data_IF_815973164238
#
_entry.id   IF_815973164238
#
_cell.length_a   1.000
_cell.length_b   1.000
_cell.length_c   1.000
_cell.angle_alpha   90.00
_cell.angle_beta   90.00
_cell.angle_gamma   90.00
#
_symmetry.space_group_name_H-M   'P 1'
#
loop_
_entity.id
_entity.type
_entity.pdbx_description
1 polymer ?
#
# COMPACT_ATOMS: atom_id res chain seq x y z
N UNK A 1 -30.78 22.78 5.57
CA UNK A 1 -31.62 21.13 5.38
C UNK A 1 -30.42 20.64 4.83
N UNK A 2 -29.79 19.49 5.31
CA UNK A 2 -28.54 19.26 5.12
C UNK A 2 -29.06 18.22 3.54
N UNK A 3 -28.88 17.90 2.43
CA UNK A 3 -29.10 16.95 1.14
C UNK A 3 -28.60 15.91 1.32
N UNK A 4 -29.05 15.18 2.76
CA UNK A 4 -28.32 13.82 2.57
C UNK A 4 -29.71 12.70 1.17
N UNK A 5 -28.92 12.31 0.07
CA UNK A 5 -29.55 11.26 -0.60
C UNK A 5 -29.64 10.36 -0.06
N UNK A 6 -30.81 9.09 0.50
CA UNK A 6 -30.89 8.20 0.74
C UNK A 6 -30.18 7.07 -0.39
N UNK A 7 -29.02 6.15 0.45
CA UNK A 7 -28.54 5.27 -0.62
C UNK A 7 -29.37 4.10 -1.04
N UNK A 8 -29.13 3.16 -1.75
CA UNK A 8 -29.77 2.22 -1.48
C UNK A 8 -28.51 0.93 -0.87
N UNK A 9 -28.78 -0.06 -0.64
CA UNK A 9 -27.99 -1.45 0.09
C UNK A 9 -26.86 -1.28 -1.14
N UNK A 10 -27.26 -1.80 -2.19
CA UNK A 10 -25.97 -1.84 -3.40
C UNK A 10 -25.28 -0.71 -3.61
N UNK A 11 -25.64 0.29 -3.75
CA UNK A 11 -24.98 1.47 -3.75
C UNK A 11 -23.89 1.52 -2.36
N UNK A 12 -24.43 1.23 -1.35
CA UNK A 12 -23.64 1.30 -0.54
C UNK A 12 -22.25 0.23 0.02
N UNK A 13 -22.79 -0.86 -0.69
CA UNK A 13 -21.68 -2.12 -0.78
C UNK A 13 -20.88 -2.20 -2.25
N UNK A 14 -21.10 -1.28 -3.37
CA UNK A 14 -20.08 -0.47 -3.85
C UNK A 14 -19.29 0.49 -3.44
N UNK A 15 -19.83 1.34 -2.81
CA UNK A 15 -18.89 2.49 -2.17
C UNK A 15 -18.07 1.83 -1.13
N UNK A 16 -18.23 0.84 -0.54
CA UNK A 16 -17.47 -0.17 0.75
C UNK A 16 -16.49 -0.41 -0.54
N UNK A 17 -16.49 -1.42 -1.61
CA UNK A 17 -15.75 -2.09 -2.27
C UNK A 17 -14.65 -1.06 -3.00
N UNK A 18 -14.97 0.24 -3.66
CA UNK A 18 -14.40 1.52 -3.93
C UNK A 18 -13.25 1.98 -2.91
N UNK A 19 -14.17 2.04 -1.56
CA UNK A 19 -12.85 2.78 -0.60
C UNK A 19 -11.77 1.77 -0.49
N UNK A 20 -11.96 0.22 -0.24
CA UNK A 20 -10.95 -0.69 -0.15
C UNK A 20 -10.09 -0.89 -0.98
N UNK A 21 -10.59 -0.34 -2.10
CA UNK A 21 -9.83 -0.43 -3.45
C UNK A 21 -9.13 0.69 -3.24
N UNK A 22 -9.24 2.02 -3.33
CA UNK A 22 -8.66 3.01 -2.88
C UNK A 22 -7.73 2.92 -1.80
N UNK A 23 -8.01 2.69 -0.83
CA UNK A 23 -6.79 2.17 0.22
C UNK A 23 -5.67 1.50 0.46
N UNK A 24 -6.33 0.38 -0.25
CA UNK A 24 -4.90 -0.20 -0.77
C UNK A 24 -3.83 0.22 -2.38
N UNK A 25 -4.57 1.05 -2.52
CA UNK A 25 -4.00 1.76 -4.46
C UNK A 25 -3.19 2.97 -3.73
N UNK A 26 -3.04 3.38 -2.71
CA UNK A 26 -2.58 4.30 -1.95
C UNK A 26 -2.17 4.15 -1.08
N UNK A 27 -1.76 2.79 -0.06
CA UNK A 27 -0.87 2.14 0.37
C UNK A 27 0.51 1.92 -0.75
N UNK A 28 0.03 1.33 -1.60
CA UNK A 28 0.29 0.37 -2.87
C UNK A 28 1.28 1.52 -3.31
N UNK A 29 0.99 2.85 -3.67
CA UNK A 29 1.93 3.46 -4.51
C UNK A 29 2.70 4.57 -3.46
N UNK A 30 2.47 4.26 -1.78
CA UNK A 30 3.47 5.18 -0.74
C UNK A 30 4.59 4.18 -0.82
N UNK A 31 4.27 2.47 -0.81
CA UNK A 31 5.26 1.99 -0.87
C UNK A 31 6.23 1.74 -1.62
N UNK A 32 6.15 1.74 -3.31
CA UNK A 32 6.66 2.22 -4.58
C UNK A 32 7.20 3.23 -4.26
N UNK A 33 6.51 4.54 -3.78
CA UNK A 33 7.33 5.46 -4.03
C UNK A 33 8.42 5.47 -3.02
N UNK A 34 8.53 5.15 -1.72
CA UNK A 34 9.47 4.71 -0.19
C UNK A 34 10.74 4.17 -1.22
N UNK A 35 10.06 2.48 -2.35
CA UNK A 35 11.30 1.93 -2.28
C UNK A 35 11.73 1.12 -3.59
N UNK A 36 11.22 2.54 -4.39
CA UNK A 36 11.03 2.08 -6.05
C UNK A 36 12.27 2.22 -6.60
N UNK A 37 12.60 3.86 -6.07
CA UNK A 37 13.64 4.70 -6.84
C UNK A 37 15.29 5.33 -6.06
N UNK A 38 15.14 4.62 -5.21
CA UNK A 38 16.72 4.77 -4.58
C UNK A 38 17.04 6.19 -3.97
N UNK A 39 15.81 7.12 -3.42
CA UNK A 39 15.75 8.53 -3.45
C UNK A 39 14.05 9.11 -3.18
N UNK A 40 13.26 8.07 -2.79
CA UNK A 40 12.35 8.76 -2.63
C UNK A 40 11.89 9.72 -2.02
N UNK A 41 11.21 11.14 -1.56
CA UNK A 41 10.98 12.07 -1.40
C UNK A 41 9.98 11.73 -0.10
N UNK A 42 9.81 12.91 0.93
CA UNK A 42 8.68 12.43 2.55
C UNK A 42 7.08 11.79 1.65
N UNK A 43 6.92 11.15 2.09
CA UNK A 43 5.70 10.42 1.96
C UNK A 43 4.16 11.32 2.54
N UNK A 44 3.68 11.34 2.01
CA UNK A 44 2.13 12.04 2.26
C UNK A 44 1.48 11.53 3.37
N UNK A 45 0.95 12.47 4.27
CA UNK A 45 0.62 11.88 4.80
C UNK A 45 -0.92 11.05 4.62
N UNK A 46 -1.28 10.12 5.36
CA UNK A 46 -2.25 8.45 4.49
C UNK A 46 -3.63 9.81 5.17
N UNK A 47 -4.94 9.10 3.74
CA UNK A 47 -5.93 9.67 4.68
C UNK A 47 -6.89 8.61 5.66
N UNK A 48 -6.82 9.81 6.55
CA UNK A 48 -7.20 9.28 8.19
C UNK A 48 -8.32 8.46 7.82
N UNK A 49 -9.24 8.38 6.53
CA UNK A 49 -10.02 7.57 6.35
C UNK A 49 -9.76 5.95 5.63
N UNK A 50 -8.75 6.39 5.15
CA UNK A 50 -8.13 4.80 4.96
C UNK A 50 -7.29 4.44 5.94
N UNK A 51 -7.13 5.22 7.56
CA UNK A 51 -6.59 4.48 8.71
C UNK A 51 -7.35 3.55 9.07
N UNK A 52 -9.03 4.00 9.21
CA UNK A 52 -10.16 3.57 9.80
C UNK A 52 -10.78 2.49 8.61
N UNK A 53 -10.10 2.17 7.71
CA UNK A 53 -10.56 1.18 6.57
C UNK A 53 -9.43 -0.23 7.40
N UNK A 54 -8.14 0.28 7.63
CA UNK A 54 -7.02 -0.48 8.01
C UNK A 54 -7.48 -0.96 9.23
N UNK A 55 -8.06 -0.23 10.78
CA UNK A 55 -8.63 -0.82 12.01
C UNK A 55 -9.97 -1.95 11.46
N UNK A 56 -10.86 -1.74 10.36
CA UNK A 56 -12.34 -2.54 10.27
C UNK A 56 -11.51 -3.54 10.19
N UNK A 57 -10.43 -3.57 8.89
CA UNK A 57 -10.34 -4.74 7.88
C UNK A 57 -8.82 -5.03 7.54
N UNK A 58 -7.96 -5.16 8.51
CA UNK A 58 -6.39 -5.28 8.23
C UNK A 58 -6.29 -5.91 7.51
N UNK A 59 -6.87 -7.08 6.70
CA UNK A 59 -6.32 -8.31 6.42
C UNK A 59 -6.58 -7.77 5.05
N UNK A 60 -6.98 -7.06 3.99
CA UNK A 60 -7.01 -6.26 3.11
C UNK A 60 -5.56 -5.66 2.57
N UNK A 61 -5.25 -5.47 3.51
CA UNK A 61 -4.07 -3.91 2.98
C UNK A 61 -3.06 -5.29 4.15
N UNK A 62 -2.70 -6.21 4.30
CA UNK A 62 -2.15 -7.30 4.88
C UNK A 62 -0.91 -7.45 3.05
N UNK A 63 0.04 -7.31 3.68
CA UNK A 63 1.49 -7.71 1.84
C UNK A 63 1.67 -9.20 2.80
N UNK A 64 2.10 -9.88 1.57
CA UNK A 64 3.04 -11.25 1.59
C UNK A 64 4.10 -11.25 0.93
N UNK A 65 5.85 -11.83 1.41
CA UNK A 65 6.51 -11.47 0.62
C UNK A 65 6.20 -12.67 -0.24
N UNK A 66 6.57 -12.09 -1.50
CA UNK A 66 6.97 -12.79 -2.97
C UNK A 66 7.91 -12.74 -3.48
N UNK A 67 8.98 -13.58 -3.94
CA UNK A 67 10.34 -13.35 -4.88
C UNK A 67 9.63 -12.40 -6.30
N UNK A 68 8.52 -12.50 -6.81
CA UNK A 68 7.75 -12.05 -7.61
C UNK A 68 7.12 -10.88 -7.44
N UNK A 69 6.92 -10.03 -6.43
CA UNK A 69 6.41 -9.05 -6.03
C UNK A 69 7.24 -7.95 -6.34
N UNK A 70 6.92 -7.21 -7.62
CA UNK A 70 7.89 -6.28 -8.14
C UNK A 70 7.70 -4.71 -7.40
N UNK A 71 7.09 -4.60 -5.70
CA UNK A 71 6.85 -3.85 -4.96
C UNK A 71 8.09 -3.90 -3.98
N UNK A 72 8.65 -4.87 -4.40
CA UNK A 72 9.88 -5.34 -3.64
C UNK A 72 9.61 -4.99 -2.12
N UNK A 73 8.75 -6.07 -1.63
CA UNK A 73 7.90 -6.40 -0.24
C UNK A 73 8.79 -7.21 0.15
N UNK A 74 9.32 -7.58 0.95
CA UNK A 74 10.59 -8.95 2.11
C UNK A 74 11.54 -9.33 1.02
N UNK A 75 11.44 -8.41 0.19
CA UNK A 75 12.94 -8.79 -0.58
C UNK A 75 14.18 -8.22 0.03
N UNK A 76 14.89 -9.89 0.89
CA UNK A 76 15.99 -9.53 1.45
C UNK A 76 17.09 -8.82 0.20
N UNK A 77 17.17 -7.58 0.82
CA UNK A 77 18.73 -7.25 0.16
C UNK A 77 19.85 -8.18 -0.18
N UNK A 78 19.31 -8.50 -1.49
CA UNK A 78 20.58 -9.80 -2.15
C UNK A 78 21.94 -8.36 -2.99
N UNK A 79 21.59 -7.60 -1.80
CA UNK A 79 23.11 -5.97 -1.89
C UNK A 79 23.94 -6.88 -0.23
N UNK A 80 24.15 -7.94 -0.01
CA UNK A 80 25.21 -8.32 0.29
C UNK A 80 26.20 -7.92 -0.01
N UNK A 81 26.97 -6.45 -0.37
CA UNK A 81 28.81 -6.20 -0.59
C UNK A 81 29.27 -7.73 -0.32
N UNK A 82 29.74 -8.51 -1.67
CA UNK A 82 30.24 -9.94 -1.93
C UNK A 82 30.93 -10.04 -3.08
N UNK A 83 31.29 -8.92 -3.70
CA UNK A 83 32.28 -8.75 -4.22
C UNK A 83 33.69 -7.47 -3.94
N UNK A 84 34.09 -7.61 -2.37
CA UNK A 84 35.10 -7.49 -2.19
C UNK A 84 36.04 -8.33 -1.27
N UNK A 85 36.62 -9.15 -2.49
CA UNK A 85 37.65 -10.24 -2.06
C UNK A 85 37.72 -10.97 -2.88
N UNK A 86 39.37 -11.22 -3.45
CA UNK A 86 39.24 -12.31 -4.13
C UNK A 86 39.59 -11.75 -5.80
N UNK A 87 40.30 -11.49 -6.56
CA UNK A 87 42.21 -11.93 -6.76
C UNK A 87 42.75 -10.54 -6.67
N UNK A 88 43.78 -10.61 -5.98
CA UNK A 88 44.90 -10.02 -6.75
C UNK A 88 45.67 -10.44 -7.73
#
# INVERSE_FOLDING_TARGET
MQNVTKRSGEQLKKCWSNLKQRSRQAKNKQWRYAKGTGGGGPCSPPDPLFEKVDAVVPHINRRYSSIYDDDGYGAKTICSRAEQSESR
#
